data_IF_553264747772
#
_entry.id   IF_553264747772
#
_cell.length_a   1.000
_cell.length_b   1.000
_cell.length_c   1.000
_cell.angle_alpha   90.00
_cell.angle_beta   90.00
_cell.angle_gamma   90.00
#
_symmetry.space_group_name_H-M   'P 1'
#
loop_
_entity.id
_entity.type
_entity.pdbx_description
1 polymer ?
#
# COMPACT_ATOMS: atom_id res chain seq x y z
N UNK A 1 -97.12 -74.10 18.15
CA UNK A 1 -97.85 -74.20 19.47
C UNK A 1 -97.30 -75.50 19.78
N UNK A 2 -97.32 -75.96 21.56
CA UNK A 2 -96.27 -77.01 21.89
C UNK A 2 -94.90 -77.20 21.27
N UNK A 3 -93.91 -76.97 22.05
CA UNK A 3 -93.48 -77.69 23.87
C UNK A 3 -92.79 -78.81 23.15
N UNK A 4 -91.60 -79.19 23.53
CA UNK A 4 -90.53 -79.04 24.27
C UNK A 4 -89.32 -79.97 23.90
N UNK A 5 -87.43 -79.48 24.13
CA UNK A 5 -87.48 -78.73 25.56
C UNK A 5 -86.74 -80.05 25.98
N UNK A 6 -85.22 -79.42 26.34
CA UNK A 6 -84.32 -79.87 27.49
C UNK A 6 -82.96 -80.73 27.12
N UNK A 7 -81.89 -80.16 27.77
CA UNK A 7 -81.07 -80.94 28.13
C UNK A 7 -79.34 -80.62 27.22
N UNK A 8 -78.59 -79.34 28.14
CA UNK A 8 -77.55 -79.24 28.22
C UNK A 8 -76.47 -79.82 28.66
N UNK A 9 -75.24 -80.11 28.06
CA UNK A 9 -73.67 -80.31 28.71
C UNK A 9 -72.54 -80.77 27.75
N UNK A 10 -71.85 -79.97 27.10
CA UNK A 10 -71.10 -80.10 26.56
C UNK A 10 -69.33 -79.50 26.88
N UNK A 11 -68.69 -80.17 26.78
CA UNK A 11 -66.89 -80.34 27.31
C UNK A 11 -66.38 -78.94 26.41
N UNK A 12 -65.60 -78.52 27.62
CA UNK A 12 -64.78 -77.74 26.97
C UNK A 12 -63.49 -77.85 26.27
N UNK A 13 -63.37 -76.71 25.17
CA UNK A 13 -62.42 -76.75 24.44
C UNK A 13 -61.07 -75.37 24.70
N UNK A 14 -60.44 -75.48 25.27
CA UNK A 14 -58.91 -74.53 25.31
C UNK A 14 -58.55 -74.67 24.05
N UNK A 15 -58.59 -73.43 23.68
CA UNK A 15 -57.55 -72.86 22.51
C UNK A 15 -56.23 -72.27 22.26
N UNK A 16 -54.99 -73.30 21.86
CA UNK A 16 -53.31 -72.82 21.95
C UNK A 16 -53.60 -71.62 20.88
N UNK A 17 -52.72 -70.63 20.86
CA UNK A 17 -52.77 -68.94 20.32
C UNK A 17 -51.07 -70.06 19.82
N UNK A 18 -50.89 -69.87 18.41
CA UNK A 18 -49.24 -70.01 17.83
C UNK A 18 -49.09 -68.64 16.89
N UNK A 19 -47.97 -68.56 17.49
CA UNK A 19 -47.38 -67.41 17.14
C UNK A 19 -46.85 -67.36 15.78
N UNK A 20 -46.82 -66.69 14.53
CA UNK A 20 -46.19 -66.22 13.38
C UNK A 20 -44.56 -66.45 13.49
N UNK A 21 -44.13 -67.10 12.41
CA UNK A 21 -42.93 -67.56 12.43
C UNK A 21 -42.03 -66.10 11.40
N UNK A 22 -41.18 -65.94 12.02
CA UNK A 22 -40.57 -64.55 11.17
C UNK A 22 -39.39 -65.26 10.16
N UNK A 23 -39.93 -65.07 8.94
CA UNK A 23 -38.69 -65.21 7.78
C UNK A 23 -37.86 -63.85 8.12
N UNK A 24 -36.47 -64.39 8.15
CA UNK A 24 -35.06 -63.39 8.01
C UNK A 24 -35.07 -62.81 6.52
N UNK A 25 -35.18 -61.73 6.50
CA UNK A 25 -35.19 -61.11 5.29
C UNK A 25 -33.23 -60.61 5.16
N UNK A 26 -32.74 -61.23 3.92
CA UNK A 26 -31.75 -61.11 3.47
C UNK A 26 -31.43 -59.75 3.48
N UNK A 27 -30.40 -58.90 4.24
CA UNK A 27 -29.85 -57.94 4.73
C UNK A 27 -29.34 -57.44 2.90
N UNK A 28 -29.67 -56.96 2.04
CA UNK A 28 -28.97 -57.08 0.72
C UNK A 28 -27.84 -55.39 1.38
N UNK A 29 -26.70 -55.73 1.79
CA UNK A 29 -25.36 -55.13 1.78
C UNK A 29 -25.55 -54.60 0.02
N UNK A 30 -25.97 -53.21 0.17
CA UNK A 30 -25.07 -52.27 -0.96
C UNK A 30 -23.88 -51.87 -0.11
N UNK A 31 -23.05 -52.33 -1.27
CA UNK A 31 -21.46 -52.23 -1.61
C UNK A 31 -21.97 -51.19 -2.00
N UNK A 32 -21.23 -49.87 -1.30
CA UNK A 32 -21.12 -48.30 -2.27
C UNK A 32 -20.09 -49.30 -2.78
N UNK A 33 -20.31 -49.18 -4.57
CA UNK A 33 -19.13 -49.47 -5.26
C UNK A 33 -18.73 -48.02 -4.87
N UNK A 34 -17.30 -47.67 -4.47
CA UNK A 34 -16.89 -46.00 -4.67
C UNK A 34 -16.40 -45.73 -6.43
N UNK A 35 -17.25 -45.33 -6.74
CA UNK A 35 -16.91 -45.11 -8.58
C UNK A 35 -15.34 -44.78 -8.33
N UNK A 36 -14.64 -45.32 -9.77
CA UNK A 36 -13.35 -44.42 -10.13
C UNK A 36 -13.84 -43.14 -10.14
N UNK A 37 -12.79 -42.17 -9.49
CA UNK A 37 -12.72 -41.05 -9.84
C UNK A 37 -11.16 -40.45 -10.40
N UNK A 38 -11.59 -39.86 -11.32
CA UNK A 38 -10.28 -39.68 -12.74
C UNK A 38 -10.28 -37.74 -12.71
N UNK A 39 -9.00 -37.24 -12.25
CA UNK A 39 -8.86 -35.98 -12.02
C UNK A 39 -7.84 -35.32 -12.84
N UNK A 40 -7.64 -34.27 -13.55
CA UNK A 40 -6.15 -33.45 -13.73
C UNK A 40 -6.44 -31.80 -13.61
N UNK A 41 -5.61 -31.84 -13.27
CA UNK A 41 -5.25 -30.41 -12.80
C UNK A 41 -4.72 -29.21 -14.47
N UNK A 42 -5.25 -28.44 -14.03
CA UNK A 42 -4.63 -27.08 -15.26
C UNK A 42 -3.15 -26.46 -14.86
N UNK A 43 -2.50 -26.20 -15.69
CA UNK A 43 -1.10 -25.85 -15.87
C UNK A 43 -1.31 -24.35 -16.36
N UNK A 44 0.29 -23.45 -15.66
CA UNK A 44 0.24 -22.56 -16.41
C UNK A 44 1.80 -22.46 -16.59
N UNK A 45 2.37 -22.53 -17.47
CA UNK A 45 3.82 -22.91 -17.89
C UNK A 45 4.35 -21.56 -19.00
N UNK A 46 5.56 -20.84 -19.01
CA UNK A 46 5.93 -20.07 -19.41
C UNK A 46 6.46 -20.36 -20.98
N UNK A 47 6.49 -19.72 -21.63
CA UNK A 47 7.40 -19.99 -22.95
C UNK A 47 8.21 -20.55 -23.05
N UNK A 48 8.66 -21.02 -23.67
CA UNK A 48 9.85 -22.30 -24.45
C UNK A 48 10.02 -23.44 -22.93
N UNK A 49 9.29 -23.58 -21.72
CA UNK A 49 9.93 -24.16 -20.48
C UNK A 49 9.12 -25.43 -20.84
N UNK A 50 9.04 -26.39 -20.00
CA UNK A 50 8.57 -27.81 -19.83
C UNK A 50 7.27 -27.74 -18.80
N UNK A 51 5.95 -27.98 -19.42
CA UNK A 51 4.19 -28.17 -18.78
C UNK A 51 4.69 -29.81 -18.43
N UNK A 52 4.10 -30.12 -17.21
CA UNK A 52 3.34 -31.46 -16.90
C UNK A 52 1.80 -32.13 -16.58
N UNK A 53 1.55 -32.45 -17.59
CA UNK A 53 0.12 -32.85 -17.40
C UNK A 53 0.04 -34.83 -16.63
N UNK A 54 -0.76 -34.53 -15.69
CA UNK A 54 -1.00 -35.72 -15.04
C UNK A 54 -2.21 -35.74 -14.52
N UNK A 55 -2.55 -37.24 -15.25
CA UNK A 55 -3.91 -37.88 -15.28
C UNK A 55 -4.12 -39.04 -14.04
N UNK A 56 -4.73 -38.55 -13.27
CA UNK A 56 -4.41 -39.29 -11.47
C UNK A 56 -5.98 -40.13 -10.91
N UNK A 57 -6.18 -41.22 -11.04
CA UNK A 57 -7.81 -42.08 -10.82
C UNK A 57 -7.21 -42.43 -9.60
N UNK A 58 -8.15 -42.78 -8.31
CA UNK A 58 -8.77 -43.10 -6.99
C UNK A 58 -9.62 -44.01 -7.53
N UNK A 59 -9.25 -45.76 -6.80
CA UNK A 59 -9.73 -46.92 -7.00
C UNK A 59 -10.06 -47.38 -8.21
N UNK A 60 -8.63 -47.42 -8.99
CA UNK A 60 -8.36 -48.10 -10.22
C UNK A 60 -8.70 -49.67 -10.12
N UNK A 61 -9.27 -49.69 -11.10
CA UNK A 61 -9.84 -51.40 -11.49
C UNK A 61 -9.15 -51.75 -12.40
N UNK A 62 -7.59 -51.44 -13.06
CA UNK A 62 -7.35 -51.80 -14.07
C UNK A 62 -7.80 -50.85 -15.35
N UNK A 63 -8.81 -50.37 -15.64
CA UNK A 63 -9.18 -49.55 -16.39
C UNK A 63 -7.79 -48.82 -16.96
N UNK A 64 -8.02 -48.41 -18.23
CA UNK A 64 -7.14 -47.89 -18.84
C UNK A 64 -6.83 -46.25 -18.87
N UNK A 65 -6.17 -45.76 -18.82
CA UNK A 65 -5.71 -44.09 -19.05
C UNK A 65 -5.13 -43.60 -19.59
N UNK A 66 -5.66 -42.76 -21.00
CA UNK A 66 -5.37 -42.08 -22.49
C UNK A 66 -5.66 -40.43 -22.14
N UNK A 67 -4.41 -40.17 -22.72
CA UNK A 67 -3.76 -38.37 -22.60
C UNK A 67 -4.28 -38.15 -23.97
N UNK A 68 -5.06 -37.40 -24.81
CA UNK A 68 -5.64 -36.62 -25.76
C UNK A 68 -4.98 -35.01 -25.75
N UNK A 69 -4.70 -34.39 -27.35
CA UNK A 69 -4.80 -33.32 -26.97
C UNK A 69 -5.57 -32.31 -27.38
N UNK A 70 -5.68 -30.94 -27.38
CA UNK A 70 -6.86 -30.35 -27.82
C UNK A 70 -7.65 -30.55 -28.85
N UNK A 71 -6.69 -31.35 -30.21
CA UNK A 71 -7.87 -32.07 -31.10
C UNK A 71 -8.09 -33.52 -31.04
N UNK A 72 -8.02 -33.85 -29.95
CA UNK A 72 -8.73 -35.35 -29.68
C UNK A 72 -7.42 -36.20 -30.26
N UNK A 73 -6.88 -36.05 -30.55
CA UNK A 73 -5.56 -37.05 -30.65
C UNK A 73 -4.73 -37.49 -29.65
N UNK A 74 -4.63 -38.92 -29.63
CA UNK A 74 -4.18 -39.85 -28.80
C UNK A 74 -2.38 -39.37 -28.65
N UNK A 75 -2.22 -38.73 -27.01
CA UNK A 75 -0.98 -38.43 -26.78
C UNK A 75 -0.20 -39.66 -26.13
N UNK A 76 -0.78 -40.39 -25.36
CA UNK A 76 -0.40 -41.49 -24.58
C UNK A 76 -1.45 -42.47 -24.51
N UNK A 77 -1.51 -43.90 -24.99
CA UNK A 77 -2.07 -44.92 -24.42
C UNK A 77 -1.45 -45.75 -23.47
N UNK A 78 -1.60 -45.71 -22.20
CA UNK A 78 -0.92 -46.46 -21.41
C UNK A 78 0.69 -45.94 -21.28
N UNK A 79 1.43 -46.90 -21.71
CA UNK A 79 2.75 -46.39 -21.84
C UNK A 79 3.53 -45.74 -23.41
N UNK A 80 2.56 -46.77 -24.30
CA UNK A 80 2.59 -45.78 -25.84
C UNK A 80 2.40 -44.47 -25.98
N UNK A 81 3.43 -44.10 -27.27
CA UNK A 81 3.33 -42.63 -27.34
C UNK A 81 2.81 -42.76 -28.61
N UNK A 82 1.82 -42.93 -29.54
CA UNK A 82 0.78 -42.74 -30.67
C UNK A 82 1.62 -41.58 -31.63
N UNK A 83 1.37 -40.31 -30.71
CA UNK A 83 1.17 -39.08 -31.17
C UNK A 83 2.84 -38.70 -31.52
N UNK A 84 3.61 -38.73 -32.83
CA UNK A 84 4.92 -38.28 -33.52
C UNK A 84 5.41 -37.10 -32.82
N UNK A 85 4.83 -36.41 -32.30
CA UNK A 85 5.87 -35.24 -31.65
C UNK A 85 6.06 -36.20 -30.52
N UNK A 86 7.73 -35.39 -30.60
CA UNK A 86 8.56 -36.04 -29.51
C UNK A 86 8.73 -35.08 -28.46
N UNK A 87 8.37 -34.02 -28.11
CA UNK A 87 8.67 -33.25 -27.32
C UNK A 87 7.55 -33.90 -26.33
N UNK A 88 6.71 -34.12 -26.30
CA UNK A 88 5.48 -35.16 -25.45
C UNK A 88 6.36 -36.71 -24.43
N UNK A 89 6.84 -36.35 -23.33
CA UNK A 89 7.73 -37.49 -22.96
C UNK A 89 6.90 -37.87 -21.68
N UNK A 90 7.22 -39.63 -21.45
CA UNK A 90 6.36 -40.24 -20.11
C UNK A 90 7.54 -40.20 -19.21
N UNK A 91 6.76 -39.36 -18.29
CA UNK A 91 7.72 -39.17 -16.79
C UNK A 91 7.00 -40.46 -15.87
N UNK A 92 5.77 -40.86 -15.87
CA UNK A 92 5.50 -41.75 -14.64
C UNK A 92 4.34 -42.46 -15.41
N UNK A 93 4.19 -43.55 -15.34
CA UNK A 93 3.01 -44.59 -15.78
C UNK A 93 2.83 -45.84 -14.63
N UNK A 94 1.61 -45.77 -14.00
CA UNK A 94 1.06 -46.71 -13.08
C UNK A 94 -0.50 -46.93 -13.35
N UNK A 95 -1.28 -47.98 -12.96
CA UNK A 95 -2.58 -47.85 -13.02
C UNK A 95 -3.13 -46.73 -12.43
N UNK A 96 -2.34 -45.78 -11.52
CA UNK A 96 -3.58 -44.99 -10.73
C UNK A 96 -3.02 -43.65 -11.61
N UNK A 97 -2.02 -43.62 -12.28
CA UNK A 97 -1.28 -42.27 -12.84
C UNK A 97 -0.94 -42.47 -14.08
N UNK A 98 -1.17 -41.12 -15.00
CA UNK A 98 -0.24 -41.30 -16.27
C UNK A 98 -0.17 -39.96 -16.27
N UNK A 99 1.54 -39.37 -16.25
CA UNK A 99 2.32 -38.37 -16.62
C UNK A 99 2.99 -37.97 -17.36
N UNK A 100 2.49 -37.07 -18.19
CA UNK A 100 3.49 -36.65 -19.27
C UNK A 100 4.21 -35.03 -19.71
N UNK A 101 5.39 -34.94 -19.66
CA UNK A 101 5.99 -33.67 -20.46
C UNK A 101 6.10 -33.67 -21.45
N UNK A 102 5.41 -31.93 -21.55
CA UNK A 102 5.53 -31.50 -22.86
C UNK A 102 6.52 -30.29 -22.61
N UNK A 103 7.91 -30.47 -23.81
CA UNK A 103 9.09 -29.76 -23.83
C UNK A 103 8.45 -28.62 -24.76
N UNK A 104 9.25 -27.56 -24.43
CA UNK A 104 9.79 -26.47 -25.43
C UNK A 104 8.56 -26.14 -25.84
N UNK A 105 7.20 -25.63 -24.89
CA UNK A 105 6.01 -25.32 -24.97
C UNK A 105 5.87 -23.89 -25.73
N UNK A 106 5.06 -23.82 -26.80
CA UNK A 106 4.65 -22.58 -27.43
C UNK A 106 3.07 -22.20 -27.20
N UNK A 107 3.09 -20.87 -27.77
CA UNK A 107 1.90 -20.51 -27.64
C UNK A 107 0.07 -21.46 -28.62
N UNK A 108 1.00 -22.44 -29.58
CA UNK A 108 0.36 -23.14 -30.20
C UNK A 108 -0.08 -24.57 -29.68
N UNK A 109 0.37 -24.46 -28.01
CA UNK A 109 0.44 -25.84 -27.26
C UNK A 109 -0.79 -25.47 -26.38
N UNK A 110 -1.23 -24.25 -26.12
CA UNK A 110 -2.20 -23.89 -25.22
C UNK A 110 -3.59 -24.61 -25.88
N UNK A 111 -4.24 -24.70 -24.39
CA UNK A 111 -5.79 -25.40 -25.09
C UNK A 111 -5.69 -26.52 -23.66
N UNK A 112 -7.26 -27.14 -24.45
CA UNK A 112 -7.69 -28.15 -23.10
C UNK A 112 -7.51 -29.78 -23.17
N UNK A 113 -6.15 -30.76 -23.18
CA UNK A 113 -6.27 -31.79 -22.72
C UNK A 113 -6.88 -32.20 -22.06
N UNK A 114 -7.24 -33.29 -22.74
CA UNK A 114 -8.80 -34.95 -22.05
C UNK A 114 -7.30 -35.63 -21.61
N UNK A 115 -7.57 -35.79 -20.40
CA UNK A 115 -7.46 -37.43 -19.68
C UNK A 115 -8.76 -38.23 -19.59
N UNK A 116 -8.34 -39.17 -20.69
CA UNK A 116 -9.83 -40.30 -20.69
C UNK A 116 -9.47 -41.65 -19.60
N UNK A 117 -10.59 -42.39 -19.00
CA UNK A 117 -10.54 -43.29 -18.72
C UNK A 117 -11.64 -44.31 -18.86
N UNK A 118 -11.10 -45.32 -19.55
CA UNK A 118 -11.79 -46.60 -20.86
C UNK A 118 -12.81 -47.19 -19.81
N UNK A 119 -14.10 -46.92 -18.85
CA UNK A 119 -14.56 -47.45 -18.10
C UNK A 119 -15.95 -47.42 -18.99
N UNK A 120 -17.43 -48.31 -18.64
CA UNK A 120 -18.16 -48.25 -19.06
C UNK A 120 -19.62 -47.38 -18.32
N UNK A 121 -20.04 -46.10 -18.26
CA UNK A 121 -19.46 -45.54 -19.47
C UNK A 121 -17.50 -44.83 -19.00
N UNK A 122 -17.64 -44.24 -20.29
CA UNK A 122 -16.14 -43.80 -20.22
C UNK A 122 -15.97 -42.25 -19.48
N UNK A 123 -14.96 -42.19 -18.64
CA UNK A 123 -15.10 -41.09 -17.91
C UNK A 123 -13.99 -39.73 -18.55
N UNK A 124 -14.06 -39.12 -18.29
CA UNK A 124 -13.22 -37.69 -18.78
C UNK A 124 -12.87 -37.09 -17.97
N UNK A 125 -11.52 -36.44 -17.77
CA UNK A 125 -11.00 -35.02 -16.97
C UNK A 125 -10.42 -34.41 -17.83
N UNK A 126 -9.89 -32.95 -17.63
CA UNK A 126 -9.78 -32.29 -18.72
C UNK A 126 -8.14 -31.22 -17.44
N UNK A 127 -7.36 -30.81 -18.41
CA UNK A 127 -6.33 -30.32 -17.88
C UNK A 127 -5.83 -28.75 -19.10
N UNK A 128 -6.72 -27.76 -18.76
CA UNK A 128 -6.07 -26.69 -19.49
C UNK A 128 -4.65 -25.83 -19.31
N UNK A 129 -4.14 -26.40 -20.21
CA UNK A 129 -2.62 -25.97 -19.98
C UNK A 129 -2.79 -24.03 -20.62
N UNK A 130 -2.02 -23.20 -20.09
CA UNK A 130 -2.35 -21.76 -19.74
C UNK A 130 -0.71 -21.62 -20.68
N UNK A 131 -0.47 -21.25 -21.94
CA UNK A 131 1.12 -20.48 -22.00
C UNK A 131 1.14 -18.92 -21.42
N UNK A 132 1.76 -18.87 -20.99
CA UNK A 132 2.63 -17.43 -20.26
C UNK A 132 3.89 -17.05 -20.96
N UNK A 133 3.23 -15.33 -21.86
CA UNK A 133 4.50 -14.96 -22.46
C UNK A 133 5.45 -13.90 -21.72
N UNK A 134 6.09 -13.57 -20.98
CA UNK A 134 6.75 -12.39 -20.41
C UNK A 134 6.83 -11.27 -20.90
N UNK A 135 6.81 -10.18 -20.21
CA UNK A 135 6.59 -8.84 -21.30
C UNK A 135 8.25 -8.54 -21.59
N UNK A 136 8.81 -7.65 -22.08
CA UNK A 136 9.76 -7.43 -22.32
C UNK A 136 10.10 -6.33 -21.49
N UNK A 137 11.28 -5.64 -21.05
CA UNK A 137 11.79 -5.00 -20.08
C UNK A 137 10.79 -3.52 -20.54
N UNK A 138 10.53 -3.28 -19.49
CA UNK A 138 9.59 -1.83 -19.76
C UNK A 138 10.69 -0.60 -19.86
N UNK A 139 10.53 0.21 -20.60
CA UNK A 139 11.20 1.60 -20.54
C UNK A 139 9.79 2.93 -20.41
N UNK A 140 10.70 3.44 -19.74
CA UNK A 140 10.06 5.13 -19.24
C UNK A 140 10.95 6.26 -20.13
N UNK A 141 9.17 6.43 -20.82
CA UNK A 141 9.80 7.82 -21.65
C UNK A 141 9.32 9.23 -20.81
N UNK A 142 9.54 10.14 -21.34
CA UNK A 142 9.91 11.93 -20.69
C UNK A 142 9.49 12.57 -21.65
N UNK A 143 8.76 13.53 -21.89
CA UNK A 143 8.88 14.64 -22.86
C UNK A 143 10.24 15.38 -22.80
N UNK A 144 10.37 15.82 -21.33
CA UNK A 144 11.27 16.37 -20.45
C UNK A 144 12.37 15.77 -19.88
N UNK A 145 13.82 16.20 -20.19
CA UNK A 145 14.44 15.47 -19.94
C UNK A 145 15.11 15.81 -18.10
N UNK A 146 15.22 17.69 -18.18
CA UNK A 146 14.45 18.40 -17.07
C UNK A 146 13.46 18.80 -16.68
N UNK A 147 12.99 19.25 -15.33
CA UNK A 147 11.43 19.74 -15.00
C UNK A 147 11.43 20.47 -14.11
N UNK A 148 10.67 21.69 -14.15
CA UNK A 148 10.91 22.72 -12.76
C UNK A 148 10.14 22.66 -12.50
N UNK A 149 9.94 22.78 -10.98
CA UNK A 149 9.23 23.20 -9.63
C UNK A 149 7.64 23.77 -10.12
N UNK A 150 6.69 22.95 -9.33
CA UNK A 150 5.69 24.09 -9.97
C UNK A 150 4.73 23.41 -11.13
N UNK A 151 5.74 22.63 -12.44
CA UNK A 151 5.37 22.13 -13.24
C UNK A 151 4.65 21.10 -13.48
N UNK A 152 3.43 20.80 -13.89
CA UNK A 152 3.27 19.35 -14.44
C UNK A 152 4.19 18.61 -15.52
N UNK A 153 4.42 17.17 -14.99
CA UNK A 153 5.57 16.23 -15.95
C UNK A 153 4.28 15.10 -16.64
N UNK A 154 4.59 14.67 -17.26
CA UNK A 154 3.96 13.08 -17.87
C UNK A 154 5.42 12.40 -18.36
N UNK A 155 5.03 11.33 -17.94
CA UNK A 155 5.65 9.83 -17.69
C UNK A 155 5.35 8.90 -18.55
N UNK A 156 5.50 8.44 -19.41
CA UNK A 156 4.99 7.36 -20.08
C UNK A 156 5.88 5.87 -20.09
N UNK A 157 5.21 4.83 -19.70
CA UNK A 157 5.80 3.57 -19.10
C UNK A 157 5.41 2.28 -20.37
N UNK A 158 6.01 1.58 -20.95
CA UNK A 158 5.49 0.66 -21.63
C UNK A 158 6.39 -0.90 -21.56
N UNK A 159 5.60 -1.86 -21.68
CA UNK A 159 5.60 -3.08 -21.45
C UNK A 159 5.05 -3.67 -22.65
N UNK A 160 5.99 -4.44 -23.28
CA UNK A 160 5.16 -5.23 -24.80
C UNK A 160 5.25 -6.71 -24.67
N UNK A 161 4.69 -7.58 -25.52
CA UNK A 161 5.04 -8.59 -25.75
C UNK A 161 4.20 -9.82 -24.47
N UNK A 162 3.69 -9.11 -24.07
CA UNK A 162 3.23 -9.93 -22.59
C UNK A 162 1.94 -10.83 -22.96
N UNK A 163 1.44 -11.93 -22.47
CA UNK A 163 0.36 -13.05 -22.23
C UNK A 163 0.17 -13.57 -21.00
N UNK A 164 -0.15 -12.69 -19.45
CA UNK A 164 -1.48 -12.20 -20.17
C UNK A 164 -0.94 -10.82 -20.31
N UNK A 165 -1.97 -9.79 -20.34
CA UNK A 165 -1.43 -8.32 -20.62
C UNK A 165 -1.18 -8.37 -19.18
N UNK A 166 -0.08 -7.75 -19.19
CA UNK A 166 0.42 -7.12 -17.93
C UNK A 166 0.02 -5.59 -17.46
N UNK A 167 0.20 -6.32 -15.77
CA UNK A 167 -0.15 -4.44 -14.93
C UNK A 167 0.59 -3.86 -14.60
N UNK A 168 0.63 -2.18 -14.85
CA UNK A 168 1.80 -1.05 -14.74
C UNK A 168 1.16 -0.99 -13.59
N UNK A 169 2.36 -0.59 -12.65
CA UNK A 169 2.08 0.39 -11.51
C UNK A 169 3.20 1.78 -11.33
N UNK A 170 3.05 2.91 -10.58
CA UNK A 170 3.71 3.92 -10.78
C UNK A 170 3.97 3.93 -9.15
N UNK A 171 5.30 3.86 -9.01
CA UNK A 171 5.91 4.66 -7.62
C UNK A 171 6.74 5.53 -7.57
N UNK A 172 7.04 6.86 -6.82
CA UNK A 172 7.70 8.02 -6.84
C UNK A 172 7.97 7.76 -5.66
N UNK A 173 9.09 7.69 -5.47
CA UNK A 173 10.45 6.91 -4.11
C UNK A 173 9.26 5.88 -3.21
N UNK A 174 8.75 6.42 -2.04
CA UNK A 174 7.65 5.48 -1.76
C UNK A 174 6.22 5.95 -1.93
N UNK A 175 5.80 7.06 -2.54
CA UNK A 175 4.10 7.22 -2.84
C UNK A 175 3.93 6.52 -4.22
N UNK A 176 2.75 5.51 -4.04
CA UNK A 176 1.88 5.51 -4.96
C UNK A 176 1.07 6.29 -6.29
N UNK A 177 1.67 6.53 -7.39
CA UNK A 177 1.25 7.22 -8.43
C UNK A 177 -0.27 6.48 -8.93
N UNK A 178 -1.11 7.26 -9.69
CA UNK A 178 -2.17 6.62 -10.72
C UNK A 178 -2.07 6.82 -11.68
N UNK A 179 -2.00 6.08 -12.53
CA UNK A 179 -1.66 6.45 -14.15
C UNK A 179 -2.45 5.42 -14.55
N UNK A 180 -3.14 6.16 -16.15
CA UNK A 180 -4.25 6.11 -16.71
C UNK A 180 -3.16 4.61 -17.93
N UNK A 181 -3.92 3.70 -17.62
CA UNK A 181 -3.06 2.19 -18.64
C UNK A 181 -4.15 2.07 -19.82
N UNK A 182 -3.50 2.22 -21.04
CA UNK A 182 -4.19 1.43 -22.12
C UNK A 182 -3.32 0.04 -22.46
N UNK A 183 -4.09 -0.88 -23.11
CA UNK A 183 -3.70 -2.34 -23.54
C UNK A 183 -4.18 -2.53 -25.26
N UNK A 184 -3.17 -2.61 -25.46
CA UNK A 184 -3.34 -2.85 -27.15
C UNK A 184 -3.08 -4.40 -27.33
N UNK A 185 -3.35 -5.29 -28.18
CA UNK A 185 -3.29 -6.86 -28.81
C UNK A 185 -2.56 -6.02 -30.06
N UNK A 186 -1.33 -6.85 -30.03
CA UNK A 186 -0.14 -6.23 -30.95
C UNK A 186 -0.05 -7.72 -32.04
N UNK A 187 -0.41 -8.82 -31.75
CA UNK A 187 -0.01 -10.22 -32.36
C UNK A 187 -0.99 -11.06 -31.70
N UNK A 188 -1.77 -11.99 -31.99
CA UNK A 188 -2.67 -13.07 -31.46
C UNK A 188 -2.30 -13.36 -29.94
N UNK A 189 -3.26 -12.67 -28.87
CA UNK A 189 -3.16 -13.10 -27.95
C UNK A 189 -2.03 -12.52 -26.57
N UNK A 190 -0.89 -11.98 -27.74
CA UNK A 190 -0.12 -11.38 -27.31
C UNK A 190 -0.56 -9.66 -26.94
N UNK A 191 -0.03 -8.90 -25.84
CA UNK A 191 -0.55 -7.74 -25.58
C UNK A 191 1.09 -6.55 -25.18
N UNK A 192 0.34 -5.67 -26.15
CA UNK A 192 1.31 -4.26 -25.30
C UNK A 192 0.46 -3.63 -24.39
N UNK A 193 1.16 -2.86 -23.17
CA UNK A 193 0.43 -2.55 -22.00
C UNK A 193 1.34 -1.07 -22.01
N UNK A 194 0.46 -0.11 -22.26
CA UNK A 194 1.14 1.44 -21.93
C UNK A 194 0.82 2.23 -20.64
N UNK A 195 1.25 2.94 -19.87
CA UNK A 195 0.58 3.42 -18.69
C UNK A 195 1.00 4.72 -19.11
N UNK A 196 0.10 5.83 -18.48
CA UNK A 196 0.47 7.10 -18.56
C UNK A 196 0.80 8.17 -16.84
N UNK A 197 1.53 8.48 -16.44
CA UNK A 197 1.49 9.24 -15.44
C UNK A 197 1.50 10.87 -15.49
N UNK A 198 0.46 11.64 -14.78
CA UNK A 198 0.92 12.97 -14.61
C UNK A 198 1.18 14.10 -13.09
N UNK A 199 2.15 14.24 -13.26
CA UNK A 199 1.83 14.61 -11.71
C UNK A 199 2.67 16.06 -11.50
N UNK A 200 2.33 16.55 -10.75
CA UNK A 200 3.04 17.95 -9.87
C UNK A 200 4.40 18.09 -9.39
N UNK A 201 5.33 18.84 -10.13
CA UNK A 201 6.90 18.49 -9.26
C UNK A 201 7.65 19.37 -8.60
N UNK A 202 7.85 18.98 -7.04
CA UNK A 202 8.52 20.01 -5.85
C UNK A 202 9.71 19.86 -6.01
N UNK A 203 10.59 20.55 -4.93
CA UNK A 203 12.00 20.68 -5.45
C UNK A 203 12.28 19.09 -4.25
N UNK A 204 11.89 18.92 -3.80
CA UNK A 204 11.61 17.53 -2.99
C UNK A 204 11.79 16.01 -3.66
N UNK A 205 11.43 16.02 -5.14
CA UNK A 205 11.48 15.32 -6.26
C UNK A 205 12.78 15.02 -6.50
N UNK A 206 13.55 16.21 -6.48
CA UNK A 206 14.63 16.06 -7.16
C UNK A 206 16.03 14.66 -6.47
N UNK A 207 16.14 14.35 -7.50
CA UNK A 207 16.55 13.18 -7.49
C UNK A 207 16.42 11.87 -6.71
N UNK A 208 15.03 11.69 -6.97
CA UNK A 208 13.69 10.72 -6.21
C UNK A 208 13.52 10.16 -7.61
N UNK A 209 13.42 8.41 -7.24
CA UNK A 209 13.00 7.52 -8.65
C UNK A 209 11.93 7.50 -8.94
N UNK A 210 10.96 7.77 -9.88
CA UNK A 210 10.22 7.46 -10.23
C UNK A 210 10.35 5.85 -11.09
N UNK A 211 9.40 4.90 -10.28
CA UNK A 211 9.53 3.31 -11.12
C UNK A 211 8.04 2.81 -11.10
N UNK A 212 8.33 2.56 -12.34
CA UNK A 212 7.30 1.63 -13.75
C UNK A 212 7.56 -0.20 -13.05
N UNK A 213 6.90 -0.40 -12.33
CA UNK A 213 6.89 -1.58 -11.98
C UNK A 213 5.82 -2.22 -12.54
N UNK A 214 6.08 -3.97 -13.20
CA UNK A 214 5.46 -4.66 -14.38
C UNK A 214 4.96 -6.22 -12.89
N UNK A 215 3.76 -5.89 -13.13
CA UNK A 215 3.27 -6.96 -12.37
C UNK A 215 2.47 -8.14 -13.58
N UNK A 216 3.24 -9.61 -13.58
CA UNK A 216 2.82 -10.37 -14.40
C UNK A 216 3.14 -11.84 -14.16
N UNK A 217 2.38 -12.64 -14.28
CA UNK A 217 2.73 -14.13 -13.47
C UNK A 217 3.55 -14.62 -13.57
N UNK A 218 4.42 -14.58 -15.11
CA UNK A 218 5.37 -15.64 -15.27
C UNK A 218 7.28 -14.42 -15.09
N UNK A 219 6.74 -13.64 -14.06
CA UNK A 219 8.12 -12.63 -13.67
C UNK A 219 7.94 -11.97 -12.73
N UNK A 220 9.00 -11.95 -12.01
CA UNK A 220 9.09 -11.22 -10.60
C UNK A 220 9.80 -10.09 -10.81
N UNK A 221 9.44 -9.09 -10.01
CA UNK A 221 10.40 -7.96 -9.52
C UNK A 221 11.14 -6.90 -11.48
N UNK A 222 10.05 -7.18 -12.00
CA UNK A 222 10.41 -6.22 -13.44
C UNK A 222 9.66 -5.01 -13.03
N UNK A 223 10.88 -4.16 -13.13
CA UNK A 223 10.50 -2.56 -13.16
C UNK A 223 11.68 -1.83 -14.48
N UNK A 224 10.98 -0.53 -14.39
CA UNK A 224 12.17 0.38 -15.20
C UNK A 224 12.36 1.38 -14.03
N UNK A 225 13.40 2.32 -13.86
CA UNK A 225 13.53 3.10 -12.92
C UNK A 225 13.66 4.72 -13.57
N UNK A 226 13.52 5.35 -13.32
CA UNK A 226 14.11 7.00 -13.84
C UNK A 226 13.85 7.85 -12.75
N UNK A 227 15.60 8.86 -12.47
CA UNK A 227 15.42 9.88 -11.35
C UNK A 227 15.44 10.99 -12.58
N UNK A 228 14.38 12.16 -11.65
CA UNK A 228 13.87 13.28 -11.46
C UNK A 228 14.80 14.09 -11.51
N UNK A 229 15.27 14.97 -12.79
CA UNK A 229 16.09 16.09 -12.78
C UNK A 229 15.16 17.50 -12.08
N UNK A 230 15.20 17.73 -11.00
CA UNK A 230 14.05 19.15 -10.76
C UNK A 230 14.76 20.30 -10.52
N UNK A 231 14.75 21.28 -11.44
CA UNK A 231 14.91 22.64 -11.59
C UNK A 231 14.25 23.95 -10.46
N UNK A 232 14.74 24.36 -9.28
CA UNK A 232 13.96 25.01 -8.69
C UNK A 232 14.42 26.60 -8.04
N UNK A 233 13.75 27.66 -7.49
CA UNK A 233 14.38 28.41 -6.93
C UNK A 233 15.73 28.54 -6.23
N UNK A 234 16.05 29.57 -5.82
CA UNK A 234 16.97 30.11 -4.61
C UNK A 234 15.92 29.44 -3.37
N UNK A 235 16.69 29.02 -2.27
CA UNK A 235 15.98 29.19 -1.10
C UNK A 235 17.18 30.14 -0.02
N UNK A 236 16.83 31.05 0.52
CA UNK A 236 17.67 32.51 1.27
C UNK A 236 17.25 32.46 2.61
N UNK A 237 18.41 32.40 3.24
CA UNK A 237 18.36 32.29 4.94
C UNK A 237 19.59 33.18 5.00
N UNK A 238 19.57 34.33 6.05
CA UNK A 238 20.41 34.90 6.72
C UNK A 238 20.55 34.57 8.21
N UNK A 239 21.80 34.64 8.71
CA UNK A 239 22.39 33.76 9.62
C UNK A 239 22.67 34.99 10.44
N UNK A 240 23.02 35.52 11.29
CA UNK A 240 24.02 36.21 11.97
C UNK A 240 25.46 35.41 12.52
N UNK A 241 26.45 35.69 12.10
CA UNK A 241 27.05 35.20 12.54
C UNK A 241 28.42 35.66 13.79
N UNK A 242 27.93 37.32 14.01
CA UNK A 242 28.58 38.02 15.39
C UNK A 242 27.60 39.36 15.01
N UNK A 243 27.39 39.56 16.56
CA UNK A 243 27.48 39.59 17.83
C UNK A 243 27.17 38.06 18.24
N UNK A 244 27.01 37.18 18.76
CA UNK A 244 26.21 36.12 19.67
C UNK A 244 25.55 36.76 20.93
N UNK A 245 24.02 37.51 20.16
CA UNK A 245 23.07 38.13 21.48
C UNK A 245 22.58 39.15 20.26
N UNK A 246 22.27 40.06 21.74
CA UNK A 246 21.55 41.41 21.39
C UNK A 246 23.19 42.69 20.67
N UNK A 247 23.12 43.07 19.16
CA UNK A 247 23.26 44.17 19.01
C UNK A 247 23.62 45.12 19.30
N UNK A 248 24.39 45.83 19.99
CA UNK A 248 24.86 46.98 20.71
C UNK A 248 25.75 48.23 20.17
N UNK A 249 25.20 49.70 19.92
CA UNK A 249 25.97 50.74 19.40
C UNK A 249 27.88 50.20 19.91
N UNK A 250 28.36 50.14 19.09
CA UNK A 250 30.03 49.84 18.89
C UNK A 250 30.35 48.97 18.14
N UNK A 251 28.95 47.94 18.42
CA UNK A 251 29.20 46.61 18.00
C UNK A 251 29.67 46.40 16.55
N UNK A 252 30.07 45.52 15.88
CA UNK A 252 30.30 44.88 14.52
C UNK A 252 29.45 44.19 14.30
N UNK A 253 28.62 44.16 13.18
CA UNK A 253 27.71 42.75 12.62
C UNK A 253 28.33 42.19 11.78
N UNK A 254 28.32 40.94 11.54
CA UNK A 254 28.37 40.12 10.81
C UNK A 254 27.43 39.09 10.26
N UNK A 255 26.67 39.36 8.95
CA UNK A 255 25.88 38.36 8.23
C UNK A 255 26.03 37.39 7.28
N UNK A 256 25.53 36.28 7.64
CA UNK A 256 25.82 35.49 6.18
C UNK A 256 25.08 35.02 5.54
N UNK A 257 24.72 35.38 4.29
CA UNK A 257 23.37 34.93 3.32
C UNK A 257 23.59 33.52 2.69
N UNK A 258 23.22 32.48 3.16
CA UNK A 258 23.28 31.05 2.76
C UNK A 258 22.25 31.36 1.96
N UNK A 259 22.50 30.82 0.66
CA UNK A 259 21.91 30.37 -0.12
C UNK A 259 21.77 29.05 -1.25
N UNK A 260 20.34 28.17 -1.47
CA UNK A 260 20.47 26.88 -1.89
C UNK A 260 19.54 26.45 -3.02
N UNK A 261 20.25 25.96 -4.15
CA UNK A 261 18.75 26.40 -5.35
C UNK A 261 19.75 25.18 -6.41
N UNK A 262 18.89 24.84 -7.55
CA UNK A 262 19.22 24.15 -8.39
C UNK A 262 18.67 24.96 -9.89
N UNK A 263 19.85 25.26 -10.83
CA UNK A 263 20.73 25.46 -10.26
C UNK A 263 21.94 26.19 -9.36
N UNK A 264 23.10 26.19 -9.00
CA UNK A 264 23.11 26.78 -7.30
C UNK A 264 23.39 28.16 -8.03
N UNK A 265 22.94 29.27 -6.88
CA UNK A 265 22.82 30.57 -7.36
C UNK A 265 24.67 31.51 -7.78
N UNK A 266 24.32 32.16 -8.36
CA UNK A 266 25.22 32.38 -8.85
C UNK A 266 25.67 33.77 -8.41
N UNK A 267 24.44 34.79 -8.07
CA UNK A 267 24.35 36.00 -7.69
C UNK A 267 23.67 36.08 -6.54
N UNK A 268 24.39 36.52 -5.71
CA UNK A 268 23.68 37.22 -4.43
C UNK A 268 24.10 39.23 -4.07
N UNK A 269 23.18 39.62 -3.43
CA UNK A 269 23.03 40.64 -3.40
C UNK A 269 22.87 41.35 -2.11
N UNK A 270 22.77 42.17 -1.60
CA UNK A 270 22.47 43.09 -0.31
C UNK A 270 21.94 44.18 -0.47
N UNK A 271 21.08 44.42 0.10
CA UNK A 271 20.23 46.05 -0.17
C UNK A 271 19.55 45.87 1.54
N UNK A 272 19.05 47.52 1.46
CA UNK A 272 18.49 47.97 3.21
C UNK A 272 16.99 48.47 2.60
N UNK A 273 15.45 47.80 2.61
CA UNK A 273 14.64 47.76 1.92
C UNK A 273 14.46 49.37 1.58
N UNK A 274 14.64 50.17 2.58
CA UNK A 274 13.66 51.64 2.36
C UNK A 274 14.98 52.77 2.20
N UNK A 275 16.53 52.43 2.52
CA UNK A 275 17.62 53.09 2.66
C UNK A 275 18.68 52.42 1.76
N UNK A 276 19.77 53.46 1.63
CA UNK A 276 21.17 52.29 1.01
C UNK A 276 21.85 51.76 2.14
N UNK A 277 22.45 50.50 1.59
CA UNK A 277 23.26 49.93 2.88
C UNK A 277 24.81 51.18 3.88
N UNK A 278 24.60 50.87 4.56
CA UNK A 278 25.83 52.20 5.32
C UNK A 278 26.97 52.15 4.32
N UNK A 279 27.89 53.22 4.15
CA UNK A 279 29.01 53.34 3.18
C UNK A 279 29.91 52.56 3.68
N UNK A 280 29.96 52.46 4.61
CA UNK A 280 31.64 51.24 5.19
C UNK A 280 30.81 49.49 5.43
N UNK A 281 29.63 49.72 4.93
CA UNK A 281 29.93 48.03 4.87
C UNK A 281 30.58 47.24 3.73
N UNK A 282 30.90 45.93 4.26
CA UNK A 282 31.79 45.54 3.58
C UNK A 282 31.17 44.11 3.26
N UNK A 283 30.54 44.21 1.59
CA UNK A 283 29.86 42.93 1.38
C UNK A 283 31.19 41.80 0.58
N UNK A 284 31.61 40.64 1.35
CA UNK A 284 32.43 39.81 0.63
C UNK A 284 31.76 38.43 0.37
N UNK A 285 31.49 38.21 -0.91
CA UNK A 285 30.71 36.63 -1.18
C UNK A 285 29.42 36.91 -0.73
N UNK A 286 28.94 36.16 -0.13
CA UNK A 286 27.51 35.93 0.36
C UNK A 286 27.34 36.93 1.75
N UNK A 287 28.23 37.14 2.52
CA UNK A 287 28.45 37.58 3.64
C UNK A 287 28.43 39.44 3.65
N UNK A 288 27.60 40.07 4.69
CA UNK A 288 27.55 41.59 4.80
C UNK A 288 28.39 41.82 6.42
N UNK A 289 29.28 42.50 6.39
CA UNK A 289 30.10 42.91 7.26
C UNK A 289 30.00 44.07 7.46
N UNK A 290 29.25 44.57 9.22
CA UNK A 290 29.07 46.17 9.48
C UNK A 290 29.94 46.07 10.61
N UNK A 291 30.63 47.50 10.61
CA UNK A 291 31.66 48.20 11.56
C UNK A 291 30.96 49.18 12.73
N UNK A 292 30.95 49.17 13.65
CA UNK A 292 30.64 50.18 14.87
C UNK A 292 29.29 50.51 14.60
N UNK A 293 28.36 49.85 14.68
CA UNK A 293 27.20 50.44 14.66
C UNK A 293 26.75 51.48 15.30
N UNK A 294 25.68 52.08 14.36
CA UNK A 294 24.90 52.79 15.13
C UNK A 294 23.33 52.91 15.25
N UNK A 295 22.61 53.69 15.92
CA UNK A 295 21.13 53.18 16.12
C UNK A 295 20.50 54.20 14.64
N UNK A 296 21.26 54.71 13.80
CA UNK A 296 20.54 55.11 12.35
C UNK A 296 20.89 54.00 11.61
N UNK A 297 21.63 53.16 11.76
CA UNK A 297 21.37 51.53 11.09
C UNK A 297 20.59 51.06 10.77
N UNK A 298 19.74 51.41 11.89
CA UNK A 298 18.37 50.29 13.02
C UNK A 298 17.81 50.32 11.05
N UNK A 299 17.21 48.93 10.74
CA UNK A 299 16.25 48.60 9.64
C UNK A 299 16.45 47.46 8.86
N UNK A 300 15.82 46.92 8.48
CA UNK A 300 15.60 45.49 7.30
C UNK A 300 16.60 45.47 6.04
N UNK A 301 17.49 44.70 6.57
CA UNK A 301 18.94 44.31 5.82
C UNK A 301 18.04 43.24 4.72
N UNK A 302 18.35 43.00 3.38
CA UNK A 302 17.98 42.24 2.83
C UNK A 302 18.95 41.37 2.02
N UNK A 303 18.77 40.11 1.78
CA UNK A 303 19.49 39.48 0.63
C UNK A 303 18.83 39.08 0.27
N UNK A 304 19.43 38.82 -1.39
CA UNK A 304 18.71 38.79 -2.51
C UNK A 304 19.54 37.33 -3.34
N UNK A 305 19.02 36.29 -3.51
CA UNK A 305 19.83 35.36 -4.36
C UNK A 305 18.39 34.69 -6.19
N UNK A 306 19.79 34.80 -6.50
CA UNK A 306 19.32 34.23 -8.00
C UNK A 306 19.73 33.01 -9.17
N UNK A 307 18.91 32.24 -10.06
CA UNK A 307 19.39 31.42 -10.47
C UNK A 307 18.03 31.95 -11.76
N UNK A 308 18.52 30.40 -12.53
CA UNK A 308 18.87 30.77 -13.69
C UNK A 308 16.55 30.16 -14.13
N UNK A 309 16.40 29.51 -12.78
CA UNK A 309 14.67 29.28 -12.74
C UNK A 309 14.48 30.74 -11.64
N UNK A 310 14.84 31.56 -10.97
CA UNK A 310 14.14 32.35 -10.55
C UNK A 310 14.53 33.34 -9.38
N UNK A 311 14.25 34.11 -8.31
CA UNK A 311 14.85 34.98 -7.88
C UNK A 311 14.31 34.64 -6.32
N UNK A 312 15.11 34.92 -4.93
CA UNK A 312 14.57 34.45 -3.99
C UNK A 312 15.43 35.33 -2.62
N UNK A 313 14.74 35.95 -1.61
CA UNK A 313 15.22 36.09 -1.07
C UNK A 313 14.89 36.24 0.66
N UNK A 314 15.66 36.85 1.69
CA UNK A 314 15.29 36.55 3.04
C UNK A 314 15.57 38.05 3.75
N UNK A 315 14.94 38.70 5.04
CA UNK A 315 14.86 39.97 5.70
C UNK A 315 15.73 39.69 7.03
N UNK A 316 16.40 40.42 7.46
CA UNK A 316 17.11 40.53 8.85
C UNK A 316 16.84 42.17 9.47
N UNK A 317 16.07 42.45 10.05
CA UNK A 317 15.97 43.29 10.46
C UNK A 317 16.38 43.43 12.11
N UNK A 318 17.55 44.85 11.90
CA UNK A 318 18.48 45.12 12.73
C UNK A 318 18.01 45.96 13.50
N UNK A 319 18.28 45.60 15.51
CA UNK A 319 17.80 46.77 15.81
C UNK A 319 19.23 47.06 17.25
N UNK A 320 20.15 48.27 16.79
CA UNK A 320 21.27 48.66 17.66
C UNK A 320 20.82 49.00 18.82
N UNK A 321 20.92 48.03 20.31
CA UNK A 321 20.55 49.15 21.62
C UNK A 321 21.70 49.56 22.32
N UNK A 322 21.55 50.59 23.55
CA UNK A 322 22.39 51.20 23.92
C UNK A 322 23.57 50.20 24.60
N UNK A 323 24.51 50.58 24.38
CA UNK A 323 26.44 50.65 25.12
C UNK A 323 25.81 50.20 26.70
N UNK A 324 26.39 49.42 27.25
CA UNK A 324 26.18 49.10 28.84
C UNK A 324 26.78 50.47 29.37
N UNK A 325 25.91 50.57 30.17
CA UNK A 325 26.20 51.66 31.08
C UNK A 325 27.19 51.43 32.22
N UNK A 326 28.43 51.65 32.38
CA UNK A 326 29.64 51.29 33.35
C UNK A 326 29.29 52.70 34.33
N UNK A 327 28.55 52.52 35.29
CA UNK A 327 27.91 53.42 36.19
C UNK A 327 29.15 53.31 37.44
N UNK A 328 29.93 54.16 37.42
CA UNK A 328 31.13 54.34 38.70
C UNK A 328 30.75 54.51 40.05
N UNK A 329 31.02 53.41 40.25
CA UNK A 329 31.13 53.24 42.01
C UNK A 329 31.12 54.44 43.10
N UNK A 330 30.18 55.47 43.90
CA UNK A 330 30.86 56.35 44.42
C UNK A 330 31.66 56.14 45.89
N UNK A 331 33.12 56.15 46.14
CA UNK A 331 33.94 55.89 47.05
C UNK A 331 33.86 57.61 47.77
N UNK A 332 33.28 57.50 49.23
CA UNK A 332 34.05 57.99 49.93
C UNK A 332 33.25 58.33 51.63
N UNK A 333 34.08 57.38 52.75
CA UNK A 333 33.83 57.44 54.44
C UNK A 333 34.17 58.91 54.46
N UNK A 334 33.93 59.33 56.58
CA UNK A 334 32.78 59.23 57.26
C UNK A 334 32.21 60.20 58.07
N UNK A 335 31.49 60.75 58.45
CA UNK A 335 30.92 61.36 59.47
C UNK A 335 29.93 60.78 60.44
N UNK A 336 30.16 60.50 61.62
CA UNK A 336 29.31 59.86 62.60
C UNK A 336 28.13 60.81 62.82
N UNK A 337 26.63 60.40 62.67
CA UNK A 337 26.10 60.77 64.42
C UNK A 337 24.99 59.52 64.30
N UNK A 338 25.21 58.82 65.66
CA UNK A 338 24.62 57.70 66.02
C UNK A 338 22.67 58.12 66.45
N UNK A 339 22.05 57.67 65.79
CA UNK A 339 20.81 57.39 66.70
C UNK A 339 20.38 55.70 66.37
N UNK A 340 19.74 55.08 67.12
CA UNK A 340 19.84 53.43 67.37
C UNK A 340 18.20 53.20 66.93
N UNK A 341 18.62 51.50 65.94
CA UNK A 341 17.91 50.33 66.62
C UNK A 341 17.94 49.29 65.42
N UNK A 342 17.94 48.39 66.39
CA UNK A 342 18.07 46.85 65.71
C UNK A 342 17.08 46.65 64.85
N UNK A 343 17.61 45.52 63.97
CA UNK A 343 16.26 45.04 62.73
C UNK A 343 17.09 43.93 61.60
N UNK A 344 17.07 42.67 61.96
CA UNK A 344 17.36 41.90 61.30
C UNK A 344 16.87 41.40 60.20
N UNK A 345 17.44 41.30 58.43
CA UNK A 345 17.60 40.95 57.28
C UNK A 345 15.95 40.00 57.06
N UNK A 346 15.93 40.59 55.70
CA UNK A 346 15.49 39.49 54.51
C UNK A 346 15.40 39.96 53.35
N UNK A 347 15.89 39.47 52.27
CA UNK A 347 15.81 39.53 50.96
C UNK A 347 14.20 39.92 50.68
N UNK A 348 13.99 40.52 49.71
CA UNK A 348 12.48 40.92 49.23
C UNK A 348 11.87 39.53 48.27
N UNK A 349 11.11 39.12 48.95
CA UNK A 349 10.14 38.18 48.43
C UNK A 349 9.42 38.04 47.08
N UNK A 350 9.98 37.74 46.11
CA UNK A 350 9.29 37.58 44.81
C UNK A 350 7.76 36.80 45.51
N UNK A 351 6.78 37.15 44.83
CA UNK A 351 5.39 36.86 44.95
C UNK A 351 5.55 35.36 44.38
N UNK A 352 5.46 33.76 45.06
CA UNK A 352 5.35 32.51 44.45
C UNK A 352 4.11 32.53 44.23
N UNK A 353 2.61 32.70 44.99
CA UNK A 353 1.98 32.81 44.90
C UNK A 353 1.43 33.08 43.25
N UNK A 354 1.95 34.09 42.44
CA UNK A 354 0.97 34.52 41.24
C UNK A 354 1.82 33.26 40.27
N UNK A 355 3.18 32.83 40.43
CA UNK A 355 3.66 31.92 39.75
C UNK A 355 3.14 31.04 39.79
N UNK A 356 2.82 30.64 40.58
CA UNK A 356 2.60 29.03 41.01
C UNK A 356 0.87 29.28 40.61
N UNK A 357 -0.04 30.10 40.81
CA UNK A 357 -1.39 30.13 40.39
C UNK A 357 -1.18 30.30 38.60
N UNK A 358 -0.52 31.16 37.77
CA UNK A 358 -0.04 31.01 36.36
C UNK A 358 0.29 29.57 36.02
N UNK A 359 1.06 29.25 36.52
CA UNK A 359 1.52 27.68 36.46
C UNK A 359 0.10 26.59 36.68
N UNK A 360 -0.62 26.79 37.61
CA UNK A 360 -1.66 25.75 38.27
C UNK A 360 -3.11 26.19 36.48
N UNK A 361 -3.49 27.07 36.57
CA UNK A 361 -4.50 27.17 35.53
C UNK A 361 -3.78 27.20 33.95
N UNK A 362 -2.44 27.10 33.79
CA UNK A 362 -1.88 26.43 32.56
C UNK A 362 -1.95 24.70 32.51
N UNK A 363 -1.77 24.33 33.85
CA UNK A 363 -1.85 23.09 33.94
C UNK A 363 -2.80 22.38 34.06
N UNK A 364 -3.72 23.38 34.62
CA UNK A 364 -5.42 22.69 34.35
C UNK A 364 -5.92 22.64 32.73
N UNK A 365 -5.79 23.71 32.47
CA UNK A 365 -5.86 23.94 30.62
C UNK A 365 -5.57 22.98 29.84
N UNK A 366 -4.60 22.26 30.14
CA UNK A 366 -3.59 20.97 29.08
C UNK A 366 -4.17 20.01 29.86
N UNK A 367 -4.52 20.18 30.88
CA UNK A 367 -5.46 18.68 31.47
C UNK A 367 -6.64 18.30 30.99
N UNK A 368 -7.30 19.54 31.02
CA UNK A 368 -8.53 19.54 30.42
C UNK A 368 -8.67 19.97 28.44
N UNK A 369 -7.73 20.30 27.82
CA UNK A 369 -7.16 19.47 26.45
C UNK A 369 -7.43 18.45 26.20
N UNK A 370 -6.62 17.31 27.32
CA UNK A 370 -5.87 16.10 27.35
C UNK A 370 -7.19 15.20 27.29
N UNK A 371 -8.17 15.55 28.53
CA UNK A 371 -9.19 14.75 28.37
C UNK A 371 -10.11 15.38 27.34
N UNK A 372 -10.18 15.99 26.69
CA UNK A 372 -10.90 16.61 25.43
C UNK A 372 -10.89 15.83 24.13
N UNK A 373 -9.34 15.68 24.07
CA UNK A 373 -8.79 15.35 22.95
C UNK A 373 -8.89 13.60 23.24
N UNK A 374 -8.77 12.77 24.50
CA UNK A 374 -9.10 11.82 24.78
C UNK A 374 -10.25 11.07 24.53
N UNK A 375 -11.68 11.88 24.71
CA UNK A 375 -12.55 11.72 24.72
C UNK A 375 -13.18 11.93 23.11
N UNK A 376 -11.98 12.79 22.00
CA UNK A 376 -12.50 12.98 20.78
C UNK A 376 -11.91 11.61 20.51
N UNK A 377 -10.50 11.21 20.76
CA UNK A 377 -10.08 9.59 20.17
C UNK A 377 -10.85 8.89 20.12
N UNK A 378 -11.80 8.36 21.47
CA UNK A 378 -12.04 7.43 22.15
C UNK A 378 -13.72 7.23 21.49
N UNK A 379 -13.99 8.56 20.93
CA UNK A 379 -15.31 8.41 19.93
C UNK A 379 -15.00 7.85 18.74
N UNK A 380 -14.06 7.79 18.07
CA UNK A 380 -13.26 7.11 17.11
C UNK A 380 -12.75 6.26 16.81
N UNK A 381 -13.31 4.94 17.14
CA UNK A 381 -12.76 3.55 16.43
C UNK A 381 -13.39 2.75 17.61
N UNK A 382 -15.10 2.25 17.08
CA UNK A 382 -15.68 0.88 17.58
C UNK A 382 -15.83 0.48 16.17
N UNK A 383 -15.56 -0.85 15.03
CA UNK A 383 -15.98 -1.73 14.41
C UNK A 383 -16.60 -2.44 14.81
N UNK A 384 -17.63 -2.68 14.64
CA UNK A 384 -18.74 -4.07 15.23
C UNK A 384 -18.90 -4.72 13.85
N UNK A 385 -19.29 -6.18 14.01
CA UNK A 385 -19.22 -7.15 12.80
C UNK A 385 -20.34 -7.44 12.64
N UNK A 386 -21.89 -6.99 11.55
CA UNK A 386 -22.68 -7.45 11.41
C UNK A 386 -22.56 -8.42 10.36
N UNK A 387 -23.42 -9.69 10.93
CA UNK A 387 -23.33 -10.44 9.45
C UNK A 387 -25.01 -10.29 8.89
N UNK A 388 -24.96 -9.32 7.95
CA UNK A 388 -26.17 -9.12 6.91
C UNK A 388 -26.02 -9.90 5.77
N UNK A 389 -26.75 -10.19 5.24
CA UNK A 389 -26.93 -11.24 3.85
C UNK A 389 -26.85 -10.41 2.85
N UNK A 390 -25.95 -10.74 2.20
CA UNK A 390 -25.95 -9.92 0.50
C UNK A 390 -27.01 -9.70 -0.26
N UNK A 391 -27.52 -8.09 -0.11
CA UNK A 391 -28.53 -7.78 -1.35
C UNK A 391 -29.75 -7.63 -0.36
N UNK A 392 -29.60 -7.10 0.73
CA UNK A 392 -31.06 -6.81 1.33
C UNK A 392 -31.10 -5.17 1.95
N UNK A 393 -29.74 -4.40 1.51
CA UNK A 393 -29.73 -3.00 1.59
C UNK A 393 -30.75 -2.34 0.22
N UNK A 394 -31.09 -3.07 -0.68
CA UNK A 394 -31.61 -2.79 -1.99
C UNK A 394 -33.35 -2.61 -1.77
N UNK A 395 -34.02 -3.55 -0.43
CA UNK A 395 -35.38 -3.86 -0.54
C UNK A 395 -35.87 -2.82 0.05
N UNK A 396 -37.21 -2.10 -0.60
CA UNK A 396 -37.98 -1.63 -0.06
C UNK A 396 -38.66 -1.86 1.66
N UNK A 397 -38.71 -2.82 1.84
CA UNK A 397 -39.61 -3.27 2.62
C UNK A 397 -38.89 -4.75 3.56
N UNK A 398 -39.17 -5.64 4.44
CA UNK A 398 -38.60 -6.22 5.16
C UNK A 398 -38.98 -7.85 4.29
N UNK A 399 -40.36 -7.70 3.93
CA UNK A 399 -40.50 -9.29 3.23
C UNK A 399 -39.73 -9.18 1.89
N UNK A 400 -39.54 -7.90 1.13
CA UNK A 400 -38.85 -8.02 -0.37
C UNK A 400 -37.07 -8.68 0.37
N UNK A 401 -36.37 -8.10 1.38
CA UNK A 401 -35.18 -8.43 1.93
C UNK A 401 -35.12 -9.81 1.82
N UNK A 402 -36.03 -10.35 2.17
CA UNK A 402 -35.85 -12.07 2.69
C UNK A 402 -35.66 -12.48 1.16
N UNK A 403 -36.74 -12.21 0.54
CA UNK A 403 -36.81 -13.49 -0.60
C UNK A 403 -35.85 -12.89 -1.58
N UNK A 404 -34.88 -11.61 -1.85
CA UNK A 404 -33.70 -11.01 -2.54
C UNK A 404 -32.57 -11.51 -2.22
N UNK A 405 -32.35 -12.65 -1.02
CA UNK A 405 -31.33 -12.49 -0.08
C UNK A 405 -30.68 -14.32 -1.08
N UNK A 406 -29.74 -13.56 -1.93
CA UNK A 406 -29.00 -15.10 -2.92
C UNK A 406 -27.76 -15.47 -1.97
N UNK A 407 -28.06 -16.22 -1.18
CA UNK A 407 -26.72 -16.92 -0.75
C UNK A 407 -26.76 -17.41 0.60
N UNK A 408 -26.48 -18.79 0.77
CA UNK A 408 -26.27 -19.55 1.91
C UNK A 408 -25.18 -19.08 3.14
N UNK A 409 -25.19 -19.11 4.29
CA UNK A 409 -24.43 -18.52 5.34
C UNK A 409 -22.92 -18.20 4.97
N UNK A 410 -22.47 -18.49 3.91
CA UNK A 410 -20.95 -18.51 3.57
C UNK A 410 -20.27 -16.87 2.69
N UNK A 411 -21.50 -16.26 2.71
CA UNK A 411 -21.18 -14.70 1.52
C UNK A 411 -21.61 -13.90 3.31
N UNK A 412 -20.65 -13.16 3.45
CA UNK A 412 -20.93 -11.97 4.70
C UNK A 412 -20.32 -10.62 3.46
N UNK A 413 -20.90 -9.38 3.47
CA UNK A 413 -19.83 -8.27 3.00
C UNK A 413 -19.72 -7.47 4.09
N UNK A 414 -18.64 -7.01 4.33
CA UNK A 414 -18.19 -6.37 5.30
C UNK A 414 -18.22 -4.65 5.04
N UNK A 415 -19.34 -4.60 6.03
CA UNK A 415 -19.82 -2.73 6.02
C UNK A 415 -19.12 -2.10 7.35
N UNK A 416 -18.08 -0.63 6.90
CA UNK A 416 -17.70 0.02 7.58
C UNK A 416 -18.32 1.23 8.09
N UNK A 417 -19.36 1.67 9.11
CA UNK A 417 -20.05 2.63 9.36
C UNK A 417 -19.89 3.48 10.20
N UNK A 418 -19.31 4.70 10.05
CA UNK A 418 -18.99 5.67 10.94
C UNK A 418 -19.99 6.82 11.63
N UNK A 419 -19.80 6.67 12.78
CA UNK A 419 -20.80 7.51 14.27
C UNK A 419 -20.50 8.82 14.03
N UNK A 420 -20.80 9.61 14.21
CA UNK A 420 -20.90 11.05 14.30
C UNK A 420 -21.04 11.70 16.06
#
# INVERSE_FOLDING_TARGET
>A
MAITGSGSLAISFSVFVISAAFLPKGAAETVTVEGQNLAADNVSVIEGETATISCRVKNNDDSVIQLLNPNRQTIYFKDVRPLKDSRFQLVNFSDNELRVSLSNVSLSDEGRYVCQLYTDPPQEAYADITVLVPPGSPIIESREDVVSEGNETELTCTAMGSKPAASIRWMKGEEELTGETTVEEIDERLFAVTSRVRFSVTKEDDGVSVDCIIDHPAVKDLLAQRHLEVLYKPEVKIVVTYPEGLTREGDNLDLSCIAEGKPHPHQINWMRVEEDVPPHAVVTGSDLYIENLNKSYNGTYRCVASNAVGEAYDDYILYVYDAPTTIPTPTTNPVNTQDSRAGEGAPQKIDHAVIGGVVAVVMFAILCALIVLGRYFARHKGTYFTHEAKGADDAADADTAIINAEGGHNNTDEKKEYYI
#
